data_IF_848848688205
#
_entry.id   IF_848848688205
#
_cell.length_a   1.000
_cell.length_b   1.000
_cell.length_c   1.000
_cell.angle_alpha   90.00
_cell.angle_beta   90.00
_cell.angle_gamma   90.00
#
_symmetry.space_group_name_H-M   'P 1'
#
loop_
_entity.id
_entity.type
_entity.pdbx_description
1 polymer ?
#
# COMPACT_ATOMS: atom_id res chain seq x y z
N UNK A 1 0.61 16.99 -8.53
CA UNK A 1 -0.99 17.13 -7.60
C UNK A 1 -0.60 16.89 -6.17
N UNK A 2 -0.70 17.88 -5.12
CA UNK A 2 -0.10 17.92 -4.12
C UNK A 2 -1.34 17.02 -3.34
N UNK A 3 -1.61 16.00 -2.64
CA UNK A 3 -2.02 14.96 -1.91
C UNK A 3 -2.10 15.59 -0.39
N UNK A 4 -2.77 16.24 0.20
CA UNK A 4 -2.95 17.13 1.46
C UNK A 4 -3.09 15.85 2.26
N UNK A 5 -2.35 15.27 2.85
CA UNK A 5 -3.06 14.11 4.08
C UNK A 5 -3.39 14.81 5.36
N UNK A 6 -4.98 14.14 5.86
CA UNK A 6 -5.72 15.23 7.33
C UNK A 6 -4.77 14.68 8.46
N UNK A 7 -4.48 14.93 9.47
CA UNK A 7 -3.77 14.70 10.43
C UNK A 7 -5.31 13.93 11.62
N UNK A 8 -5.10 12.62 11.82
CA UNK A 8 -5.57 12.04 13.60
C UNK A 8 -5.03 12.48 14.38
N UNK A 9 -5.18 13.31 15.32
CA UNK A 9 -4.89 13.35 16.38
C UNK A 9 -4.60 12.21 17.20
N UNK A 10 -3.77 12.03 18.35
CA UNK A 10 -3.89 10.48 19.31
C UNK A 10 -4.66 11.09 20.30
N UNK A 11 -5.99 10.73 20.39
CA UNK A 11 -6.69 10.51 21.81
C UNK A 11 -6.39 9.54 22.78
N UNK A 12 -5.54 9.36 23.49
CA UNK A 12 -5.79 8.59 25.18
C UNK A 12 -6.26 7.14 24.82
N UNK A 13 -5.21 6.74 25.95
CA UNK A 13 -4.83 5.40 26.19
C UNK A 13 -6.33 4.74 26.55
N UNK A 14 -6.90 3.91 25.92
CA UNK A 14 -7.78 2.60 26.51
C UNK A 14 -7.32 1.53 25.15
N UNK A 15 -7.58 0.16 25.69
CA UNK A 15 -7.37 -1.07 25.16
C UNK A 15 -8.04 -1.34 23.98
N UNK A 16 -7.93 -0.33 23.03
CA UNK A 16 -8.65 -0.45 21.32
C UNK A 16 -8.61 -2.08 20.93
N UNK A 17 -9.80 -3.26 21.29
CA UNK A 17 -9.54 -3.58 19.91
C UNK A 17 -9.68 -3.18 18.67
N UNK A 18 -8.58 -3.22 18.04
CA UNK A 18 -8.76 -2.58 16.80
C UNK A 18 -9.71 -3.18 16.32
N UNK A 19 -11.00 -2.80 16.35
CA UNK A 19 -11.58 -2.48 14.66
C UNK A 19 -10.99 -2.44 13.26
N UNK A 20 -10.94 -3.82 12.63
CA UNK A 20 -9.97 -3.84 11.68
C UNK A 20 -11.26 -3.00 10.53
N UNK A 21 -10.58 -2.30 10.27
CA UNK A 21 -11.26 -0.81 9.52
C UNK A 21 -11.52 -1.39 7.83
N UNK A 22 -12.41 -2.36 7.95
CA UNK A 22 -12.48 -2.55 6.30
C UNK A 22 -12.54 -1.85 4.89
N UNK A 23 -12.31 -0.55 5.65
CA UNK A 23 -12.51 0.76 4.13
C UNK A 23 -11.30 0.55 3.30
N UNK A 24 -10.18 0.39 4.57
CA UNK A 24 -8.90 -0.01 3.36
C UNK A 24 -9.10 -0.50 1.73
N UNK A 25 -9.41 -2.00 1.80
CA UNK A 25 -9.60 -2.93 0.67
C UNK A 25 -10.97 -2.31 -0.01
N UNK A 26 -11.63 -1.82 0.12
CA UNK A 26 -12.81 -1.49 -1.28
C UNK A 26 -11.95 -0.56 -1.68
N UNK A 27 -11.43 0.75 -1.31
CA UNK A 27 -10.88 1.76 -1.96
C UNK A 27 -9.32 0.89 -2.74
N UNK A 28 -8.80 -0.28 -2.31
CA UNK A 28 -7.75 -0.81 -3.45
C UNK A 28 -8.61 -1.40 -4.43
N UNK A 29 -9.77 -1.51 -4.72
CA UNK A 29 -10.26 -2.55 -5.65
C UNK A 29 -10.49 -1.64 -6.80
N UNK A 30 -10.56 -0.16 -6.37
CA UNK A 30 -10.00 0.66 -7.88
C UNK A 30 -8.84 0.86 -8.88
N UNK A 31 -7.72 0.81 -7.53
CA UNK A 31 -6.38 1.10 -7.94
C UNK A 31 -5.67 -0.08 -8.97
N UNK A 32 -6.44 -1.45 -9.47
CA UNK A 32 -5.35 -2.08 -10.07
C UNK A 32 -6.28 -1.85 -11.74
N UNK A 33 -7.19 -1.32 -11.37
CA UNK A 33 -8.38 -1.38 -12.75
C UNK A 33 -7.68 0.38 -13.50
N UNK A 34 -7.27 0.85 -13.03
CA UNK A 34 -7.09 2.22 -13.12
C UNK A 34 -5.24 1.87 -13.30
N UNK A 35 -5.00 0.80 -13.11
CA UNK A 35 -3.13 0.50 -13.27
C UNK A 35 -3.70 -0.22 -14.88
N UNK A 36 -4.50 -0.67 -15.01
CA UNK A 36 -4.60 -1.36 -16.34
C UNK A 36 -5.42 -0.56 -17.73
N UNK A 37 -6.40 0.54 -17.26
CA UNK A 37 -6.46 1.65 -18.30
C UNK A 37 -4.87 2.50 -18.41
N UNK A 38 -4.27 2.41 -17.99
CA UNK A 38 -3.02 3.33 -17.97
C UNK A 38 -2.36 2.33 -19.37
N UNK A 39 -1.94 1.15 -19.34
CA UNK A 39 -2.08 -0.12 -20.36
C UNK A 39 -2.36 -0.13 -21.39
N UNK A 40 -3.96 -0.41 -20.93
CA UNK A 40 -4.46 -0.34 -22.26
C UNK A 40 -4.32 1.28 -23.34
N UNK A 41 -4.40 2.17 -22.84
CA UNK A 41 -4.15 4.01 -23.45
C UNK A 41 -2.63 3.69 -23.95
N UNK A 42 -1.56 3.02 -23.49
CA UNK A 42 -0.75 2.74 -24.30
C UNK A 42 -0.95 1.82 -25.27
N UNK A 43 -1.29 1.06 -25.11
CA UNK A 43 -1.15 -0.18 -26.40
C UNK A 43 -2.43 0.51 -27.22
N UNK A 44 -3.22 1.09 -27.24
CA UNK A 44 -3.91 1.91 -28.45
C UNK A 44 -3.16 2.91 -29.11
N UNK A 45 -2.25 3.82 -27.98
CA UNK A 45 -0.98 4.51 -28.45
C UNK A 45 0.02 3.89 -29.68
N UNK A 46 0.32 3.02 -28.96
CA UNK A 46 1.38 1.84 -29.76
C UNK A 46 1.00 1.59 -31.32
N UNK A 47 -0.92 0.89 -31.15
CA UNK A 47 -1.43 0.65 -32.16
C UNK A 47 -1.64 1.59 -33.44
N UNK A 48 -1.61 3.03 -32.77
CA UNK A 48 -1.89 4.02 -33.51
C UNK A 48 -1.07 4.54 -34.30
N UNK A 49 0.31 4.42 -33.55
CA UNK A 49 1.72 4.59 -34.28
C UNK A 49 2.03 3.31 -35.69
N UNK A 50 1.79 2.33 -34.94
CA UNK A 50 1.49 0.87 -36.29
C UNK A 50 1.05 0.99 -37.48
N UNK A 51 -0.14 1.84 -37.39
CA UNK A 51 -1.13 2.52 -38.79
C UNK A 51 -0.48 3.30 -39.39
N UNK A 52 0.27 4.08 -38.67
CA UNK A 52 0.63 5.57 -39.48
C UNK A 52 2.07 4.87 -40.01
N UNK A 53 2.89 3.99 -39.50
CA UNK A 53 4.03 3.07 -40.05
C UNK A 53 3.80 2.36 -40.95
N UNK A 54 2.89 1.93 -41.37
CA UNK A 54 2.43 0.88 -42.31
C UNK A 54 1.98 1.72 -43.80
N UNK A 55 1.78 2.82 -43.18
CA UNK A 55 1.65 3.97 -44.52
C UNK A 55 3.10 4.65 -44.69
N UNK A 56 3.99 4.40 -44.16
CA UNK A 56 5.49 4.97 -44.48
C UNK A 56 6.08 4.04 -45.02
N UNK A 57 5.57 3.23 -44.95
CA UNK A 57 6.91 1.56 -45.59
C UNK A 57 8.19 1.76 -45.15
N UNK A 58 8.53 2.29 -43.63
CA UNK A 58 9.69 1.79 -42.60
C UNK A 58 9.45 0.55 -42.09
N UNK A 59 9.90 -0.99 -43.19
CA UNK A 59 9.68 -2.14 -42.44
C UNK A 59 10.38 -2.49 -41.23
N UNK A 60 11.40 -2.01 -40.85
CA UNK A 60 11.92 -2.29 -39.61
C UNK A 60 11.52 -1.85 -38.53
N UNK A 61 10.60 -0.62 -38.48
CA UNK A 61 10.67 -0.09 -36.95
C UNK A 61 9.27 -0.63 -37.14
N UNK A 62 8.21 -1.40 -37.99
CA UNK A 62 7.12 -2.15 -37.73
C UNK A 62 7.31 -2.96 -37.64
N UNK A 63 8.09 -3.93 -37.67
CA UNK A 63 8.72 -5.32 -36.80
C UNK A 63 8.79 -4.63 -34.93
N UNK A 64 9.52 -3.94 -34.81
CA UNK A 64 10.10 -3.65 -33.50
C UNK A 64 8.63 -3.20 -32.79
N UNK A 65 7.92 -2.41 -33.75
CA UNK A 65 6.35 -2.11 -32.84
C UNK A 65 5.57 -3.02 -32.54
N UNK A 66 5.80 -4.05 -33.79
CA UNK A 66 4.65 -5.49 -33.61
C UNK A 66 5.19 -6.26 -32.41
N UNK A 67 6.61 -6.38 -32.10
CA UNK A 67 7.04 -7.41 -30.81
C UNK A 67 6.27 -6.31 -29.35
N UNK A 68 6.69 -5.11 -29.49
CA UNK A 68 6.35 -4.07 -28.36
C UNK A 68 4.86 -4.41 -28.38
N UNK A 69 3.90 -4.03 -28.77
CA UNK A 69 2.32 -4.24 -28.74
C UNK A 69 2.14 -5.73 -28.69
N UNK A 70 2.51 -7.01 -28.99
CA UNK A 70 2.66 -8.50 -28.52
C UNK A 70 2.91 -8.52 -27.06
N UNK A 71 4.01 -7.76 -26.44
CA UNK A 71 4.43 -8.27 -25.51
C UNK A 71 3.34 -7.06 -24.49
N UNK A 72 2.87 -5.90 -24.76
CA UNK A 72 2.22 -5.76 -23.91
C UNK A 72 0.66 -6.17 -23.86
N UNK A 73 0.35 -6.44 -25.20
CA UNK A 73 -0.83 -7.21 -25.18
C UNK A 73 -0.93 -8.48 -24.09
N UNK A 74 0.35 -9.44 -23.97
CA UNK A 74 0.10 -10.62 -23.36
C UNK A 74 0.19 -9.80 -22.01
N UNK A 75 1.16 -9.17 -21.23
CA UNK A 75 0.97 -8.03 -20.30
C UNK A 75 -0.64 -8.13 -19.63
N UNK A 76 -0.82 -7.26 -20.64
CA UNK A 76 -2.29 -7.02 -20.48
C UNK A 76 -3.27 -7.79 -19.67
N UNK A 77 -3.53 -8.98 -20.56
CA UNK A 77 -4.53 -10.50 -20.10
C UNK A 77 -3.63 -11.02 -18.88
N UNK A 78 -2.05 -10.79 -18.43
CA UNK A 78 -1.91 -11.13 -16.97
C UNK A 78 -2.25 -10.12 -16.19
N UNK A 79 -2.07 -8.98 -16.26
CA UNK A 79 -3.19 -8.15 -15.35
C UNK A 79 -4.49 -8.39 -15.05
N UNK A 80 -5.23 -8.64 -16.14
CA UNK A 80 -6.75 -8.70 -16.47
C UNK A 80 -6.74 -10.35 -15.08
N UNK A 81 -6.10 -11.22 -15.56
CA UNK A 81 -6.23 -12.45 -14.96
C UNK A 81 -5.76 -12.05 -13.12
N UNK A 82 -4.70 -11.36 -13.07
CA UNK A 82 -4.49 -11.31 -11.72
C UNK A 82 -5.30 -10.24 -10.92
N UNK A 83 -5.97 -9.53 -11.81
CA UNK A 83 -7.19 -8.69 -11.29
C UNK A 83 -8.52 -9.94 -10.66
N UNK A 84 -9.09 -10.81 -11.93
CA UNK A 84 -10.04 -11.79 -11.29
C UNK A 84 -9.49 -11.98 -10.24
N UNK A 85 -8.33 -12.80 -10.07
CA UNK A 85 -8.48 -14.10 -9.03
C UNK A 85 -7.87 -12.53 -7.76
N UNK A 86 -7.54 -11.39 -7.20
CA UNK A 86 -7.53 -10.00 -6.52
C UNK A 86 -9.50 -10.59 -6.08
N UNK A 87 -9.91 -9.74 -7.12
CA UNK A 87 -11.43 -10.12 -6.99
C UNK A 87 -12.22 -10.86 -6.10
N UNK A 88 -11.95 -12.35 -6.80
CA UNK A 88 -12.21 -13.83 -6.40
C UNK A 88 -12.26 -14.40 -5.01
N UNK A 89 -10.97 -14.01 -4.41
CA UNK A 89 -10.32 -13.85 -3.24
C UNK A 89 -10.76 -13.04 -2.03
N UNK A 90 -11.10 -11.68 -2.76
CA UNK A 90 -11.22 -10.72 -1.73
C UNK A 90 -12.99 -10.89 -1.42
N UNK A 91 -13.51 -11.19 -2.27
CA UNK A 91 -14.84 -11.58 -1.85
C UNK A 91 -15.07 -12.76 -1.33
N UNK A 92 -14.53 -13.97 -0.95
CA UNK A 92 -14.29 -14.79 -0.63
C UNK A 92 -14.08 -14.58 0.72
N UNK A 93 -12.37 -13.72 0.94
CA UNK A 93 -12.12 -13.24 2.61
C UNK A 93 -13.38 -12.12 3.38
N UNK A 94 -14.07 -11.42 2.24
CA UNK A 94 -15.54 -10.82 2.77
C UNK A 94 -16.47 -11.41 3.40
N UNK A 95 -16.81 -12.29 2.49
CA UNK A 95 -17.89 -13.41 2.91
C UNK A 95 -17.46 -13.82 4.67
N UNK A 96 -16.00 -14.55 4.27
CA UNK A 96 -15.40 -14.99 5.70
C UNK A 96 -15.57 -13.96 6.82
N UNK A 97 -15.00 -12.97 6.64
CA UNK A 97 -14.97 -11.96 7.28
C UNK A 97 -16.36 -11.53 7.94
N UNK A 98 -17.37 -11.71 7.01
CA UNK A 98 -18.97 -11.15 7.66
C UNK A 98 -19.31 -12.56 8.78
N UNK A 99 -19.15 -13.78 8.06
CA UNK A 99 -19.53 -14.99 9.17
C UNK A 99 -18.53 -14.89 10.73
N UNK A 100 -17.60 -14.54 10.20
CA UNK A 100 -16.51 -14.18 11.65
C UNK A 100 -17.43 -13.29 12.51
N UNK A 101 -17.60 -11.98 12.37
CA UNK A 101 -18.10 -10.88 12.98
C UNK A 101 -19.45 -11.12 13.10
N UNK A 102 -20.36 -11.81 12.25
CA UNK A 102 -21.54 -12.36 13.11
C UNK A 102 -21.47 -13.33 14.21
N UNK A 103 -20.62 -14.41 13.84
CA UNK A 103 -20.47 -15.20 15.23
C UNK A 103 -19.79 -14.30 16.62
N UNK A 104 -18.98 -13.37 16.26
CA UNK A 104 -18.35 -12.58 17.82
C UNK A 104 -19.42 -11.93 18.25
N UNK A 105 -20.33 -11.08 17.17
CA UNK A 105 -21.18 -10.44 17.39
C UNK A 105 -22.16 -11.43 18.71
N UNK A 106 -22.88 -12.48 18.10
CA UNK A 106 -23.64 -13.41 18.37
C UNK A 106 -23.22 -14.45 19.85
N UNK A 107 -21.95 -14.71 19.53
CA UNK A 107 -21.08 -14.86 21.02
C UNK A 107 -21.43 -13.46 22.35
N UNK A 108 -21.44 -12.70 21.79
CA UNK A 108 -21.19 -11.37 22.81
C UNK A 108 -22.58 -11.18 23.26
N UNK A 109 -24.13 -11.08 22.00
CA UNK A 109 -24.87 -11.48 22.68
C UNK A 109 -25.47 -12.18 23.27
N UNK A 110 -25.16 -13.45 23.29
CA UNK A 110 -25.28 -14.64 24.15
C UNK A 110 -24.85 -13.99 25.63
N UNK A 111 -23.45 -14.40 25.70
CA UNK A 111 -22.84 -13.72 26.71
C UNK A 111 -23.89 -12.57 27.45
N UNK A 112 -24.44 -11.77 27.02
CA UNK A 112 -24.68 -10.49 27.81
C UNK A 112 -26.44 -11.01 27.91
N UNK A 113 -27.25 -12.01 27.91
CA UNK A 113 -28.40 -12.48 28.15
C UNK A 113 -28.28 -12.94 29.07
N UNK A 114 -29.76 -12.98 29.79
CA UNK A 114 -29.74 -13.40 31.07
C UNK A 114 -29.71 -15.21 30.98
N UNK A 115 -28.55 -16.00 32.06
CA UNK A 115 -28.51 -17.17 32.11
C UNK A 115 -29.41 -18.63 32.11
N UNK A 116 -29.98 -18.59 30.90
CA UNK A 116 -30.98 -19.34 30.66
C UNK A 116 -30.41 -20.40 30.00
N UNK A 117 -31.50 -21.86 30.07
CA UNK A 117 -30.44 -23.19 29.60
C UNK A 117 -30.40 -22.80 27.89
N UNK A 118 -31.25 -22.47 27.14
CA UNK A 118 -31.25 -21.88 25.96
C UNK A 118 -29.98 -21.42 25.48
N UNK A 119 -29.32 -20.44 26.19
CA UNK A 119 -28.89 -19.15 26.04
C UNK A 119 -27.40 -19.95 26.52
N UNK A 120 -27.25 -21.12 27.06
CA UNK A 120 -25.93 -21.59 27.45
C UNK A 120 -26.43 -22.95 26.06
N UNK A 121 -27.13 -23.62 25.97
CA UNK A 121 -26.59 -24.71 24.40
C UNK A 121 -26.41 -23.84 23.41
N UNK A 122 -26.90 -22.63 23.14
CA UNK A 122 -26.40 -21.93 22.12
C UNK A 122 -25.19 -21.13 22.39
N UNK A 123 -24.69 -20.62 23.19
CA UNK A 123 -23.02 -20.21 23.73
C UNK A 123 -22.58 -21.68 23.53
N UNK A 124 -22.69 -23.32 23.74
CA UNK A 124 -22.08 -23.99 24.13
C UNK A 124 -22.00 -24.32 22.33
N UNK A 125 -22.71 -24.28 21.68
CA UNK A 125 -23.12 -24.63 19.91
C UNK A 125 -22.17 -23.91 19.44
N UNK A 126 -22.14 -22.84 19.88
CA UNK A 126 -20.87 -21.20 19.18
C UNK A 126 -19.33 -21.89 19.32
N UNK A 127 -19.41 -22.35 20.71
CA UNK A 127 -18.10 -22.62 21.02
C UNK A 127 -17.67 -23.90 20.30
N UNK A 128 -18.46 -24.74 20.02
CA UNK A 128 -17.58 -25.44 19.16
C UNK A 128 -17.61 -25.53 17.36
N UNK A 129 -18.65 -24.84 17.17
CA UNK A 129 -18.60 -24.32 16.04
C UNK A 129 -18.26 -23.19 15.08
N UNK A 130 -17.69 -22.23 16.36
CA UNK A 130 -17.54 -20.78 15.53
C UNK A 130 -15.64 -20.84 15.33
N UNK A 131 -15.03 -22.12 16.30
CA UNK A 131 -13.59 -22.19 15.70
C UNK A 131 -13.34 -22.65 14.74
N UNK A 132 -14.46 -23.59 14.07
CA UNK A 132 -14.08 -23.67 12.15
C UNK A 132 -14.24 -22.94 12.00
N UNK A 133 -15.02 -21.81 11.71
CA UNK A 133 -15.10 -20.94 11.06
C UNK A 133 -14.24 -19.63 11.03
N UNK A 134 -13.89 -19.66 12.39
CA UNK A 134 -12.73 -18.26 12.60
C UNK A 134 -11.63 -18.80 12.57
N UNK A 135 -11.40 -19.82 12.11
CA UNK A 135 -9.47 -20.21 11.60
C UNK A 135 -9.09 -18.94 11.88
N UNK A 136 -7.96 -18.33 12.74
CA UNK A 136 -7.31 -17.21 12.98
C UNK A 136 -6.38 -17.28 11.29
N UNK A 137 -6.38 -18.56 11.18
CA UNK A 137 -5.10 -19.15 10.48
C UNK A 137 -5.75 -18.97 8.91
N UNK A 138 -6.93 -19.54 8.51
CA UNK A 138 -7.43 -19.22 7.21
C UNK A 138 -7.69 -17.88 7.14
N UNK A 139 -8.23 -16.72 7.88
CA UNK A 139 -8.06 -15.32 7.62
C UNK A 139 -6.88 -15.21 7.19
N UNK A 140 -5.67 -15.00 8.01
CA UNK A 140 -3.89 -14.83 7.63
C UNK A 140 -3.66 -15.28 6.44
N UNK A 141 -4.19 -16.44 5.65
CA UNK A 141 -3.46 -17.02 4.94
C UNK A 141 -4.31 -16.74 3.59
N UNK A 142 -5.27 -16.23 3.75
CA UNK A 142 -6.24 -15.14 2.65
C UNK A 142 -5.56 -14.25 2.42
N UNK A 143 -5.39 -13.48 3.80
CA UNK A 143 -4.58 -11.94 3.46
C UNK A 143 -3.38 -11.87 3.09
N UNK A 144 -2.63 -13.04 3.65
CA UNK A 144 -0.94 -13.51 2.82
C UNK A 144 -1.13 -13.12 1.45
N UNK A 145 -1.83 -13.98 1.07
CA UNK A 145 -2.33 -14.37 -0.69
C UNK A 145 -2.87 -13.43 -1.56
N UNK A 146 -3.75 -12.30 -0.84
CA UNK A 146 -3.75 -11.40 -1.33
C UNK A 146 -2.55 -10.37 -1.27
N UNK A 147 -1.67 -9.79 -0.41
CA UNK A 147 -0.46 -8.95 -0.12
C UNK A 147 -0.03 -9.76 -1.42
N UNK A 148 0.88 -10.82 -1.61
CA UNK A 148 1.34 -11.36 -2.83
C UNK A 148 1.04 -11.06 -3.90
N UNK A 149 -0.27 -11.11 -3.75
CA UNK A 149 -1.24 -10.62 -5.26
C UNK A 149 -1.30 -9.55 -5.89
N UNK A 150 -1.08 -8.63 -4.57
CA UNK A 150 -0.97 -7.26 -5.08
C UNK A 150 0.56 -6.42 -5.56
N UNK A 151 1.42 -7.45 -5.41
CA UNK A 151 2.78 -7.25 -5.95
C UNK A 151 3.82 -6.69 -4.87
N UNK A 152 4.46 -5.23 -5.53
CA UNK A 152 4.86 -4.87 -4.71
C UNK A 152 4.89 -3.21 -4.92
N UNK A 153 5.58 -2.49 -3.62
CA UNK A 153 5.52 -0.69 -3.68
C UNK A 153 7.33 -0.66 -3.71
N UNK A 154 7.92 -0.21 -4.45
CA UNK A 154 9.38 0.41 -4.50
C UNK A 154 9.14 2.06 -4.26
N UNK A 155 9.67 2.24 -2.83
CA UNK A 155 9.61 3.54 -2.46
C UNK A 155 11.18 4.17 -2.53
N UNK A 156 11.58 5.24 -3.69
CA UNK A 156 12.36 6.07 -3.34
C UNK A 156 12.82 7.39 -2.73
N UNK A 157 13.95 7.28 -1.48
CA UNK A 157 14.10 8.41 -1.13
C UNK A 157 14.81 9.93 -1.90
N UNK A 158 13.35 10.69 -2.26
CA UNK A 158 13.95 12.00 -2.82
C UNK A 158 14.62 13.62 -1.93
N UNK A 159 14.29 13.05 -0.56
CA UNK A 159 14.79 14.45 0.46
C UNK A 159 13.87 14.46 1.25
N UNK A 160 13.91 15.46 1.91
CA UNK A 160 13.55 16.70 3.11
C UNK A 160 13.33 17.97 2.11
N UNK A 161 12.43 18.14 2.68
CA UNK A 161 12.31 19.94 1.61
C UNK A 161 11.78 20.39 2.97
N UNK A 162 12.07 21.59 3.55
CA UNK A 162 12.14 22.59 4.66
C UNK A 162 12.23 23.98 4.40
N UNK A 163 11.24 24.82 4.65
CA UNK A 163 11.66 26.02 4.81
C UNK A 163 11.98 26.49 6.35
N UNK A 164 13.42 27.22 6.20
CA UNK A 164 14.00 27.43 7.35
C UNK A 164 14.51 26.72 8.39
N UNK A 165 14.41 25.63 7.61
CA UNK A 165 14.65 24.56 9.07
C UNK A 165 15.34 23.45 8.73
N UNK A 166 15.94 23.02 7.68
CA UNK A 166 17.27 22.16 7.11
C UNK A 166 19.00 23.13 6.94
N UNK A 167 19.73 22.68 7.94
CA UNK A 167 20.81 23.56 7.81
C UNK A 167 21.66 22.66 7.05
N UNK A 168 22.90 23.41 6.64
CA UNK A 168 24.15 22.42 6.33
C UNK A 168 24.57 22.29 7.58
N UNK A 169 24.49 20.63 7.23
CA UNK A 169 25.39 19.82 8.41
C UNK A 169 24.37 19.29 9.34
N UNK A 170 23.40 19.20 9.27
CA UNK A 170 21.85 18.62 9.96
C UNK A 170 22.26 17.57 9.15
N UNK A 171 21.64 16.46 10.44
CA UNK A 171 21.71 14.63 9.99
C UNK A 171 20.15 14.49 10.37
N UNK A 172 19.46 13.81 9.80
CA UNK A 172 18.12 13.41 10.01
C UNK A 172 18.15 11.65 9.62
N UNK A 173 17.31 11.10 10.36
CA UNK A 173 17.29 9.95 10.19
C UNK A 173 15.50 9.82 10.37
N UNK A 174 14.83 9.24 8.88
CA UNK A 174 13.57 8.43 8.37
C UNK A 174 13.56 7.08 9.09
N UNK A 175 12.76 7.12 8.58
CA UNK A 175 11.55 5.74 9.59
C UNK A 175 10.48 5.63 8.52
N UNK A 176 10.31 5.05 7.43
CA UNK A 176 9.40 4.07 7.05
C UNK A 176 8.90 2.80 7.23
N UNK A 177 7.82 3.01 7.86
CA UNK A 177 7.34 1.46 8.28
C UNK A 177 5.70 1.20 7.81
N UNK A 178 5.82 -0.25 7.63
CA UNK A 178 5.00 -0.68 7.25
C UNK A 178 4.41 -1.92 7.63
N UNK A 179 3.61 -2.35 8.45
CA UNK A 179 3.52 -3.73 9.10
C UNK A 179 4.58 -3.81 10.24
N UNK A 180 5.48 -5.02 10.12
CA UNK A 180 6.38 -5.65 10.13
C UNK A 180 7.65 -5.02 9.74
N UNK A 181 6.95 -4.58 8.41
CA UNK A 181 8.34 -4.03 7.83
C UNK A 181 9.20 -2.33 8.27
N UNK A 182 10.02 -2.69 7.82
CA UNK A 182 11.20 -1.22 8.43
C UNK A 182 12.04 -0.96 7.43
N UNK A 183 11.97 0.35 7.00
CA UNK A 183 13.04 1.37 6.13
C UNK A 183 13.63 2.00 6.93
N UNK A 184 15.26 2.34 8.10
CA UNK A 184 15.65 3.04 8.09
C UNK A 184 16.68 3.94 7.64
N UNK A 185 16.48 4.92 6.94
CA UNK A 185 17.36 5.88 6.22
C UNK A 185 18.28 6.84 7.28
N UNK A 186 19.72 7.40 7.14
CA UNK A 186 19.91 8.35 7.52
C UNK A 186 20.57 9.27 6.09
N UNK A 187 20.42 10.46 6.30
CA UNK A 187 20.91 11.47 5.88
C UNK A 187 21.65 12.67 6.01
N UNK A 188 22.20 13.72 5.70
CA UNK A 188 22.75 14.32 5.82
C UNK A 188 22.87 15.80 4.72
N UNK A 189 22.62 17.41 5.55
CA UNK A 189 22.46 18.71 4.71
C UNK A 189 23.88 18.87 4.42
N UNK A 190 24.32 18.83 3.00
CA UNK A 190 25.11 19.01 2.94
C UNK A 190 25.97 20.89 2.66
N UNK A 191 27.09 21.04 2.46
CA UNK A 191 27.30 22.83 2.32
C UNK A 191 26.99 23.00 1.15
N UNK A 192 26.40 22.86 0.40
CA UNK A 192 25.33 23.55 -1.24
C UNK A 192 24.04 23.00 -1.23
N UNK A 193 23.84 22.77 0.25
CA UNK A 193 22.29 21.99 0.14
C UNK A 193 21.60 21.37 -0.30
N UNK A 194 22.49 20.23 -1.00
CA UNK A 194 22.54 19.14 -1.29
C UNK A 194 22.14 18.12 -0.19
N UNK A 195 21.76 16.63 -0.60
CA UNK A 195 21.22 16.28 0.58
C UNK A 195 21.56 14.89 0.13
N UNK A 196 22.32 13.96 1.15
CA UNK A 196 23.33 12.65 0.97
C UNK A 196 22.94 11.82 1.75
N UNK A 197 21.87 10.54 1.19
CA UNK A 197 20.92 9.86 1.83
C UNK A 197 22.11 8.55 1.97
N UNK A 198 22.13 7.10 3.06
CA UNK A 198 23.04 6.22 2.93
C UNK A 198 22.39 4.79 2.16
N UNK A 199 21.00 4.93 2.22
CA UNK A 199 20.13 4.26 1.09
C UNK A 199 19.12 4.64 0.51
N UNK A 200 18.60 4.85 -1.01
CA UNK A 200 17.75 5.49 -1.68
C UNK A 200 16.52 4.75 -1.74
N UNK A 201 16.35 3.54 -2.02
CA UNK A 201 15.15 2.72 -2.23
C UNK A 201 14.74 1.35 -1.56
N UNK A 202 13.42 1.14 -0.95
CA UNK A 202 12.99 0.37 -0.30
C UNK A 202 11.73 -0.26 -1.37
N UNK A 203 11.85 -1.86 -1.24
CA UNK A 203 10.44 -2.37 -1.62
C UNK A 203 10.19 -3.44 -0.43
N UNK A 204 8.72 -2.40 -0.54
CA UNK A 204 7.76 -2.95 0.39
C UNK A 204 6.54 -3.50 -0.04
N UNK A 205 6.18 -5.25 0.78
CA UNK A 205 5.22 -6.29 0.12
C UNK A 205 4.19 -5.06 0.52
N UNK A 206 3.06 -5.26 -0.04
CA UNK A 206 1.24 -4.58 -0.20
C UNK A 206 0.94 -4.97 1.78
N UNK A 207 0.75 -4.59 2.61
CA UNK A 207 -0.42 -4.67 3.77
C UNK A 207 -1.88 -4.38 3.89
N UNK A 208 -2.50 -5.26 3.59
CA UNK A 208 -4.17 -5.26 3.80
C UNK A 208 -4.83 -4.21 4.67
N UNK A 209 -3.92 -4.12 6.31
CA UNK A 209 -4.73 -3.39 7.25
C UNK A 209 -3.28 -2.46 7.82
N UNK A 210 -2.43 -2.48 7.27
CA UNK A 210 -1.54 -1.53 8.07
C UNK A 210 -1.24 -0.29 7.07
N UNK A 211 -1.18 0.83 7.91
CA UNK A 211 -0.87 2.25 6.91
C UNK A 211 0.98 2.12 7.33
N UNK A 212 1.23 2.64 6.59
CA UNK A 212 2.51 3.49 6.14
C UNK A 212 2.60 4.71 7.86
N UNK A 213 3.67 3.97 8.60
CA UNK A 213 4.00 5.11 9.73
C UNK A 213 5.26 5.68 9.13
N UNK A 214 5.76 6.74 9.34
CA UNK A 214 6.44 7.69 8.99
C UNK A 214 7.15 8.98 9.60
N UNK A 215 8.19 8.43 10.73
CA UNK A 215 9.11 9.15 11.30
C UNK A 215 10.54 9.93 11.12
N UNK A 216 10.22 11.39 11.31
CA UNK A 216 11.46 12.05 10.80
C UNK A 216 12.25 12.60 12.05
N UNK A 217 13.64 12.23 12.44
CA UNK A 217 14.24 13.02 13.58
C UNK A 217 15.60 13.28 13.15
N UNK A 218 15.84 14.43 13.64
CA UNK A 218 17.37 15.27 14.04
C UNK A 218 17.96 15.03 14.82
N UNK A 219 19.27 14.80 14.63
CA UNK A 219 20.27 14.44 15.23
C UNK A 219 21.00 15.50 16.00
N UNK A 220 20.52 15.80 17.72
CA UNK A 220 21.05 16.95 18.41
C UNK A 220 21.95 16.21 19.45
N UNK A 221 22.98 17.01 19.56
CA UNK A 221 23.96 16.37 20.88
C UNK A 221 24.27 15.14 20.44
N UNK A 222 23.69 14.34 22.06
CA UNK A 222 24.41 13.38 21.63
C UNK A 222 23.07 12.07 21.65
N UNK A 223 21.93 12.51 20.73
CA UNK A 223 20.45 12.03 20.76
C UNK A 223 20.01 12.56 19.31
N UNK A 224 18.36 11.62 19.12
CA UNK A 224 17.89 11.63 18.22
C UNK A 224 16.34 12.73 18.87
N UNK A 225 16.32 14.22 18.42
CA UNK A 225 14.95 14.20 18.46
C UNK A 225 13.65 13.94 17.39
N UNK A 226 12.82 13.87 18.00
CA UNK A 226 11.68 13.61 16.95
C UNK A 226 11.29 15.19 16.22
N UNK A 227 11.28 15.58 14.93
CA UNK A 227 10.96 16.38 14.01
C UNK A 227 9.89 16.13 14.17
N UNK A 228 8.64 14.99 13.84
CA UNK A 228 7.26 14.81 13.14
C UNK A 228 7.05 13.22 12.92
N UNK A 229 5.94 12.99 13.12
CA UNK A 229 5.43 11.51 12.63
C UNK A 229 4.02 11.84 11.98
N UNK A 230 3.75 10.99 11.42
CA UNK A 230 2.40 10.82 10.11
C UNK A 230 2.13 9.54 9.76
N UNK A 231 1.01 9.40 9.55
CA UNK A 231 1.11 7.84 9.57
C UNK A 231 -0.31 8.20 7.93
N UNK A 232 0.27 7.72 6.91
CA UNK A 232 -0.35 7.54 5.48
C UNK A 232 -0.71 6.15 5.30
N UNK A 233 -2.20 6.66 4.77
CA UNK A 233 -2.90 5.10 4.01
C UNK A 233 -2.40 4.64 3.35
N UNK A 234 -2.17 3.47 3.62
CA UNK A 234 -1.29 2.71 2.52
C UNK A 234 -1.88 2.35 0.54
N UNK A 235 -3.15 2.79 0.69
CA UNK A 235 -4.13 3.10 -0.77
C UNK A 235 -3.53 4.32 -1.10
N UNK A 236 -3.18 5.56 -0.63
CA UNK A 236 -2.22 6.02 -1.54
C UNK A 236 -1.08 6.24 -2.31
N UNK A 237 -0.72 4.93 -1.71
CA UNK A 237 1.35 4.53 -2.39
C UNK A 237 0.79 3.65 -3.56
N UNK A 238 -0.35 3.27 -4.13
CA UNK A 238 -1.12 2.60 -5.14
C UNK A 238 -1.07 3.50 -6.61
N UNK A 239 -0.12 3.74 -6.96
CA UNK A 239 -0.27 4.79 -7.98
C UNK A 239 -0.06 4.38 -9.22
N UNK A 240 -0.56 4.03 -10.47
CA UNK A 240 -0.87 3.60 -11.65
C UNK A 240 0.65 3.98 -12.77
N UNK A 241 1.63 5.19 -12.05
CA UNK A 241 2.63 5.54 -12.83
C UNK A 241 3.67 6.09 -12.02
N UNK A 242 5.09 5.81 -11.89
CA UNK A 242 5.48 6.52 -10.72
C UNK A 242 5.08 7.86 -10.44
N UNK A 243 5.36 8.21 -9.58
CA UNK A 243 4.64 9.78 -8.84
C UNK A 243 5.74 10.30 -7.24
N UNK A 244 5.84 11.32 -7.75
CA UNK A 244 6.33 12.12 -6.53
C UNK A 244 5.41 12.51 -5.51
N UNK A 245 5.28 11.88 -4.55
CA UNK A 245 5.15 12.15 -2.44
C UNK A 245 5.06 13.22 -2.06
N UNK A 246 4.71 14.08 -2.14
CA UNK A 246 5.33 15.28 -0.59
C UNK A 246 4.64 14.58 0.76
N UNK A 247 4.86 14.69 1.39
CA UNK A 247 4.46 14.04 3.00
C UNK A 247 4.70 14.79 4.05
N UNK A 248 3.57 15.83 4.63
CA UNK A 248 3.66 16.88 5.57
C UNK A 248 3.69 15.85 7.26
N UNK A 249 5.68 16.40 7.22
CA UNK A 249 5.64 15.62 8.42
C UNK A 249 5.70 16.54 9.63
N UNK A 250 5.35 17.69 9.40
CA UNK A 250 5.00 18.78 10.83
C UNK A 250 3.90 19.43 10.31
N UNK A 251 2.74 19.54 12.16
CA UNK A 251 1.92 20.05 11.72
C UNK A 251 1.71 21.31 10.64
N UNK A 252 2.55 21.88 10.78
CA UNK A 252 2.18 23.56 9.96
C UNK A 252 3.09 23.10 8.05
N UNK A 253 3.19 22.23 7.83
CA UNK A 253 3.92 21.72 6.82
C UNK A 253 5.39 22.33 6.29
N UNK A 254 6.26 22.86 7.48
CA UNK A 254 7.72 23.34 7.63
C UNK A 254 8.60 22.52 7.51
N UNK A 255 8.13 20.96 7.62
CA UNK A 255 9.14 19.87 6.91
C UNK A 255 8.59 19.20 6.02
N UNK A 256 8.73 18.51 5.05
CA UNK A 256 7.96 17.61 4.00
C UNK A 256 9.20 16.65 3.78
N UNK A 257 8.67 15.54 3.25
CA UNK A 257 9.41 14.06 2.99
C UNK A 257 8.85 13.79 1.17
N UNK A 258 10.15 13.94 0.94
CA UNK A 258 9.89 13.55 -0.69
C UNK A 258 10.46 12.53 -0.90
N UNK A 259 8.88 11.60 -1.27
CA UNK A 259 9.32 10.38 -2.08
C UNK A 259 9.05 10.14 -3.96
N UNK A 260 9.39 9.11 -4.17
CA UNK A 260 8.88 8.80 -5.23
C UNK A 260 8.62 7.58 -5.40
N UNK A 261 6.99 7.10 -5.41
CA UNK A 261 6.59 6.01 -5.63
C UNK A 261 6.32 5.09 -6.64
N UNK A 262 6.48 3.86 -7.00
CA UNK A 262 6.56 3.14 -8.12
C UNK A 262 6.04 1.73 -7.64
N UNK A 263 4.16 1.28 -7.73
CA UNK A 263 3.42 0.23 -7.99
C UNK A 263 3.67 -0.59 -9.20
N UNK A 264 4.60 -2.15 -8.35
CA UNK A 264 4.51 -2.70 -9.74
C UNK A 264 3.47 -4.29 -9.03
N UNK A 265 2.06 -4.05 -9.94
CA UNK A 265 1.12 -4.46 -9.80
C UNK A 265 1.38 -5.90 -9.97
N UNK A 266 1.88 -6.09 -11.16
CA UNK A 266 2.33 -7.58 -11.71
C UNK A 266 3.91 -7.69 -11.43
N UNK A 267 3.80 -9.06 -10.38
CA UNK A 267 5.19 -9.41 -10.15
C UNK A 267 5.83 -10.13 -11.84
N UNK A 268 7.05 -8.85 -12.09
CA UNK A 268 8.14 -9.18 -13.27
C UNK A 268 8.50 -10.66 -13.16
N UNK A 269 8.98 -11.25 -11.72
CA UNK A 269 9.76 -12.54 -11.67
C UNK A 269 9.24 -13.83 -12.57
N UNK A 270 8.48 -13.92 -12.95
CA UNK A 270 7.44 -14.89 -14.02
C UNK A 270 7.81 -14.27 -15.78
N UNK A 271 8.88 -13.09 -16.13
CA UNK A 271 8.87 -12.83 -17.52
C UNK A 271 10.48 -13.51 -17.89
N UNK A 272 10.54 -14.83 -17.55
CA UNK A 272 11.80 -15.47 -18.48
C UNK A 272 11.28 -16.40 -18.78
#
# INVERSE_FOLDING_TARGET
>A
MSVKLRFNSPSDGGLIHRSRSFTGLGSLSGRPREYLEVHQAEMELLSSQQRETKRNSRLAFLYDLEKEIKALERYIRRLEFQMSKVEELYETYCVQWKLCQGAVNMKRAFSLSPSSRASRESLHFLYINVPACTSDCDMSTMEGDLEILLGELHIKMKGLIGFARLCPGDQYEVVVRLGRQRWKIRGRIESDDSQSWDEEEMVFLPHVYHNFEIKVMEAKGLGWLLVGMVTCASVDFFVAQPQLMLVDITELGTIKLQLEVTWKYANARNAT
#
